data_IF_562972284157
#
_entry.id   IF_562972284157
#
_cell.length_a   1.000
_cell.length_b   1.000
_cell.length_c   1.000
_cell.angle_alpha   90.00
_cell.angle_beta   90.00
_cell.angle_gamma   90.00
#
_symmetry.space_group_name_H-M   'P 1'
#
loop_
_entity.id
_entity.type
_entity.pdbx_description
1 polymer ?
#
# COMPACT_ATOMS: atom_id res chain seq x y z
N UNK A 1 -28.87 -86.58 -16.48
CA UNK A 1 -28.47 -85.84 -15.31
C UNK A 1 -29.79 -84.62 -15.78
N UNK A 2 -31.13 -85.57 -15.77
CA UNK A 2 -32.05 -85.56 -14.34
C UNK A 2 -32.75 -84.34 -13.84
N UNK A 3 -33.43 -84.24 -13.98
CA UNK A 3 -34.86 -84.40 -12.75
C UNK A 3 -34.95 -83.63 -11.97
N UNK A 4 -35.99 -82.89 -11.37
CA UNK A 4 -36.70 -81.92 -10.35
C UNK A 4 -36.26 -80.51 -10.09
N UNK A 5 -37.56 -79.50 -10.68
CA UNK A 5 -37.71 -78.85 -9.56
C UNK A 5 -39.18 -78.14 -10.15
N UNK A 6 -40.41 -78.87 -10.15
CA UNK A 6 -41.66 -78.47 -9.39
C UNK A 6 -41.19 -77.73 -8.74
N UNK A 7 -42.69 -76.83 -8.68
CA UNK A 7 -42.70 -74.94 -8.44
C UNK A 7 -43.75 -74.49 -9.04
N UNK A 8 -45.40 -74.69 -8.66
CA UNK A 8 -45.83 -73.50 -9.08
C UNK A 8 -45.74 -72.34 -8.90
N UNK A 9 -45.71 -71.31 -10.13
CA UNK A 9 -45.87 -69.99 -10.38
C UNK A 9 -46.35 -68.96 -10.93
N UNK A 10 -47.51 -68.92 -11.26
CA UNK A 10 -48.46 -68.58 -12.23
C UNK A 10 -47.53 -67.13 -12.59
N UNK A 11 -46.97 -66.75 -13.85
CA UNK A 11 -46.41 -65.42 -14.06
C UNK A 11 -47.62 -64.50 -14.44
N UNK A 12 -48.58 -64.05 -13.48
CA UNK A 12 -49.92 -63.08 -12.88
C UNK A 12 -49.03 -61.83 -13.05
N UNK A 13 -48.86 -61.10 -13.82
CA UNK A 13 -48.44 -59.93 -13.22
C UNK A 13 -49.36 -59.19 -12.15
N UNK A 14 -48.89 -59.11 -10.95
CA UNK A 14 -49.62 -58.67 -10.13
C UNK A 14 -49.96 -57.10 -10.08
N UNK A 15 -50.62 -56.61 -10.68
CA UNK A 15 -51.47 -55.27 -10.51
C UNK A 15 -50.74 -54.68 -9.00
N UNK A 16 -50.12 -54.08 -8.42
CA UNK A 16 -49.90 -53.78 -7.26
C UNK A 16 -51.35 -52.36 -6.73
N UNK A 17 -51.95 -51.95 -7.82
CA UNK A 17 -53.01 -51.24 -7.92
C UNK A 17 -54.30 -51.73 -7.59
N UNK A 18 -54.91 -50.90 -6.43
CA UNK A 18 -56.59 -51.60 -6.20
C UNK A 18 -57.08 -50.94 -7.53
N UNK A 19 -58.48 -51.44 -8.17
CA UNK A 19 -59.33 -50.81 -9.33
C UNK A 19 -59.36 -48.80 -8.45
N UNK A 20 -59.84 -49.45 -7.45
CA UNK A 20 -60.30 -48.00 -6.53
C UNK A 20 -59.24 -46.78 -6.66
N UNK A 21 -57.93 -47.27 -6.80
CA UNK A 21 -56.92 -46.19 -6.97
C UNK A 21 -55.94 -45.46 -8.10
N UNK A 22 -57.31 -46.77 -9.51
CA UNK A 22 -57.23 -46.11 -10.59
C UNK A 22 -58.11 -45.33 -10.89
N UNK A 23 -59.45 -45.36 -10.72
CA UNK A 23 -60.48 -45.23 -10.80
C UNK A 23 -60.53 -43.55 -10.09
N UNK A 24 -60.19 -43.64 -8.91
CA UNK A 24 -60.26 -42.06 -7.82
C UNK A 24 -58.58 -41.59 -7.86
N UNK A 25 -58.33 -40.80 -8.86
CA UNK A 25 -57.09 -40.15 -8.91
C UNK A 25 -57.60 -38.48 -8.96
N UNK A 26 -56.67 -37.80 -8.42
CA UNK A 26 -56.63 -36.45 -8.53
C UNK A 26 -56.84 -35.52 -10.05
N UNK A 27 -57.89 -35.71 -10.46
CA UNK A 27 -58.37 -34.71 -11.45
C UNK A 27 -58.56 -33.15 -10.80
N UNK A 28 -57.89 -32.09 -11.57
CA UNK A 28 -57.76 -30.88 -11.36
C UNK A 28 -59.33 -30.30 -11.80
N UNK A 29 -60.57 -29.56 -11.22
CA UNK A 29 -61.68 -29.55 -12.30
C UNK A 29 -61.00 -27.82 -12.82
N UNK A 30 -62.08 -27.53 -14.12
CA UNK A 30 -61.63 -26.42 -14.63
C UNK A 30 -62.57 -25.04 -13.87
N UNK A 31 -62.47 -23.78 -13.47
CA UNK A 31 -63.08 -22.84 -13.39
C UNK A 31 -64.01 -22.58 -14.10
N UNK A 32 -65.10 -22.23 -13.62
CA UNK A 32 -66.30 -21.31 -14.81
C UNK A 32 -65.56 -19.99 -15.56
N UNK A 33 -66.18 -19.68 -16.37
CA UNK A 33 -65.85 -17.92 -17.07
C UNK A 33 -66.43 -17.27 -16.31
N UNK A 34 -66.15 -15.98 -15.71
CA UNK A 34 -66.16 -15.13 -15.50
C UNK A 34 -67.57 -14.06 -16.02
N UNK A 35 -68.68 -13.91 -15.83
CA UNK A 35 -69.39 -12.95 -16.57
C UNK A 35 -69.34 -11.92 -15.92
N UNK A 36 -68.95 -10.53 -16.91
CA UNK A 36 -69.54 -9.19 -16.14
C UNK A 36 -70.40 -8.55 -16.98
N UNK A 37 -71.45 -8.19 -15.74
CA UNK A 37 -72.24 -7.57 -16.71
C UNK A 37 -72.19 -6.41 -17.19
N UNK A 38 -73.53 -5.86 -18.45
CA UNK A 38 -72.84 -4.95 -19.41
C UNK A 38 -72.97 -3.83 -18.68
N UNK A 39 -72.24 -2.49 -18.94
CA UNK A 39 -72.79 -1.15 -18.00
C UNK A 39 -74.01 -0.78 -18.86
N UNK A 40 -75.05 -0.05 -17.46
CA UNK A 40 -76.10 0.84 -18.07
C UNK A 40 -76.45 1.94 -18.45
N UNK A 41 -75.74 2.48 -18.90
CA UNK A 41 -74.99 3.90 -19.82
C UNK A 41 -75.46 4.67 -18.73
N UNK A 42 -76.26 4.98 -17.79
CA UNK A 42 -76.67 6.34 -16.97
C UNK A 42 -75.77 7.42 -16.57
N UNK A 43 -74.61 7.06 -16.78
CA UNK A 43 -73.57 7.83 -16.59
C UNK A 43 -72.99 8.93 -17.66
N UNK A 44 -73.81 8.84 -19.06
CA UNK A 44 -73.38 9.65 -20.38
C UNK A 44 -74.49 10.59 -20.37
N UNK A 45 -73.16 11.45 -19.89
CA UNK A 45 -74.21 13.47 -19.71
C UNK A 45 -74.36 13.80 -21.32
N UNK A 46 -75.55 13.46 -21.22
CA UNK A 46 -76.09 14.08 -22.41
C UNK A 46 -76.47 15.96 -22.50
N UNK A 47 -75.61 16.32 -21.27
CA UNK A 47 -75.58 17.77 -21.44
C UNK A 47 -74.86 18.73 -21.64
N UNK A 48 -74.56 19.89 -23.06
CA UNK A 48 -73.42 19.97 -22.77
C UNK A 48 -73.40 21.22 -22.11
N UNK A 49 -72.51 21.18 -21.23
CA UNK A 49 -72.19 22.34 -19.82
C UNK A 49 -71.75 23.31 -20.36
N UNK A 50 -72.14 24.61 -20.68
CA UNK A 50 -71.49 25.61 -20.80
C UNK A 50 -71.02 26.37 -19.51
N UNK A 51 -69.38 26.56 -19.35
CA UNK A 51 -68.51 26.63 -18.48
C UNK A 51 -67.77 27.75 -17.85
N UNK A 52 -68.85 28.95 -19.35
CA UNK A 52 -67.88 30.71 -19.41
C UNK A 52 -68.92 31.32 -18.67
N UNK A 53 -68.62 31.87 -17.52
CA UNK A 53 -69.24 33.08 -16.89
C UNK A 53 -69.27 34.28 -17.64
N UNK A 54 -70.28 35.27 -17.49
CA UNK A 54 -70.29 36.59 -18.16
C UNK A 54 -68.19 37.29 -17.54
N UNK A 55 -68.23 37.15 -16.56
CA UNK A 55 -66.51 37.30 -15.96
C UNK A 55 -65.56 36.95 -16.47
N UNK A 56 -65.43 35.68 -17.39
CA UNK A 56 -64.56 34.92 -17.91
C UNK A 56 -64.27 35.77 -19.24
N UNK A 57 -65.89 36.30 -19.53
CA UNK A 57 -65.08 36.96 -21.21
C UNK A 57 -65.08 38.18 -21.16
N UNK A 58 -65.34 38.87 -19.84
CA UNK A 58 -65.18 40.50 -19.78
C UNK A 58 -64.08 40.56 -18.67
N UNK A 59 -63.36 39.85 -18.46
CA UNK A 59 -61.70 40.12 -17.90
C UNK A 59 -60.61 39.57 -18.22
N UNK A 60 -60.45 39.23 -19.79
CA UNK A 60 -59.08 38.96 -20.45
C UNK A 60 -57.33 39.74 -19.62
N UNK A 61 -56.75 38.75 -19.56
CA UNK A 61 -55.01 39.82 -19.48
C UNK A 61 -54.97 40.50 -20.72
N UNK A 62 -55.20 41.70 -20.60
CA UNK A 62 -54.77 42.40 -21.68
C UNK A 62 -53.58 42.65 -21.57
N UNK A 63 -52.16 42.40 -21.90
CA UNK A 63 -50.93 43.22 -22.34
C UNK A 63 -50.76 44.42 -22.39
N UNK A 64 -50.52 44.87 -21.30
CA UNK A 64 -50.03 46.76 -21.02
C UNK A 64 -49.47 47.23 -22.09
N UNK A 65 -49.37 48.15 -23.10
CA UNK A 65 -48.10 48.18 -23.96
C UNK A 65 -47.70 49.11 -22.70
N UNK A 66 -46.31 49.27 -23.07
CA UNK A 66 -45.19 50.26 -22.24
C UNK A 66 -44.70 50.93 -23.07
N UNK A 67 -44.95 52.27 -22.66
CA UNK A 67 -44.56 53.34 -22.95
C UNK A 67 -42.77 53.16 -23.26
N UNK A 68 -42.37 53.55 -24.43
CA UNK A 68 -40.96 53.91 -24.89
C UNK A 68 -40.32 54.57 -23.81
N UNK A 69 -39.30 54.02 -22.74
CA UNK A 69 -38.38 54.55 -21.93
C UNK A 69 -37.46 55.52 -22.15
N UNK A 70 -37.74 56.85 -22.46
CA UNK A 70 -36.70 57.86 -23.01
C UNK A 70 -36.05 57.86 -21.76
N UNK A 71 -34.44 57.23 -22.09
CA UNK A 71 -33.55 57.79 -21.20
C UNK A 71 -33.00 58.96 -20.51
N UNK A 72 -33.21 59.52 -19.50
CA UNK A 72 -32.80 61.04 -19.32
C UNK A 72 -31.15 61.06 -19.23
N UNK A 73 -30.66 62.12 -20.56
CA UNK A 73 -29.45 62.06 -20.43
C UNK A 73 -28.50 62.43 -19.02
N UNK A 74 -27.49 61.69 -18.56
CA UNK A 74 -26.79 61.65 -17.22
C UNK A 74 -25.97 63.38 -17.58
N UNK A 75 -26.56 63.85 -16.69
CA UNK A 75 -26.03 65.55 -16.26
C UNK A 75 -24.65 65.02 -15.51
N UNK A 76 -23.81 66.01 -15.68
CA UNK A 76 -22.45 66.13 -15.67
C UNK A 76 -22.51 66.51 -14.46
N UNK A 77 -23.26 66.26 -13.39
CA UNK A 77 -23.23 66.54 -11.66
C UNK A 77 -22.28 65.89 -10.93
N UNK A 78 -21.37 65.02 -11.64
CA UNK A 78 -20.04 64.31 -11.13
C UNK A 78 -19.21 64.68 -11.00
N UNK A 79 -18.99 65.39 -12.67
CA UNK A 79 -17.91 66.20 -12.76
C UNK A 79 -17.64 67.33 -11.83
N UNK A 80 -16.82 67.35 -10.69
CA UNK A 80 -16.54 68.23 -9.72
C UNK A 80 -16.72 69.33 -10.35
N UNK A 81 -16.80 70.52 -10.53
CA UNK A 81 -16.83 71.67 -10.39
C UNK A 81 -15.79 72.26 -9.58
N UNK A 82 -14.53 72.66 -9.94
CA UNK A 82 -13.28 73.12 -9.08
C UNK A 82 -13.74 74.14 -8.63
N UNK A 83 -14.95 74.34 -7.52
CA UNK A 83 -14.63 74.99 -6.19
C UNK A 83 -13.41 74.74 -5.62
N UNK A 84 -12.72 75.23 -5.21
CA UNK A 84 -11.68 75.20 -3.69
C UNK A 84 -10.91 74.00 -4.36
N UNK A 85 -9.51 74.39 -5.19
CA UNK A 85 -8.30 73.97 -5.65
C UNK A 85 -7.71 72.49 -5.21
N UNK A 86 -8.81 72.37 -5.40
CA UNK A 86 -8.03 70.24 -5.96
C UNK A 86 -8.33 70.04 -7.39
N UNK A 87 -7.70 70.40 -8.19
CA UNK A 87 -7.19 69.90 -9.16
C UNK A 87 -6.38 68.95 -9.02
N UNK A 88 -6.58 67.73 -9.23
CA UNK A 88 -6.07 66.35 -10.01
C UNK A 88 -4.32 66.29 -9.38
N UNK A 89 -4.01 66.22 -8.29
CA UNK A 89 -2.78 66.67 -7.49
C UNK A 89 -2.43 65.45 -6.45
N UNK A 90 -1.91 64.73 -7.25
CA UNK A 90 -1.38 63.12 -6.28
C UNK A 90 -1.30 63.83 -4.68
N UNK A 91 -2.12 63.76 -4.00
CA UNK A 91 -2.36 63.46 -2.90
C UNK A 91 -1.12 63.11 -1.92
N UNK A 92 -0.23 64.33 -0.97
CA UNK A 92 0.79 63.96 -0.87
C UNK A 92 0.63 63.24 1.12
N UNK A 93 0.40 61.85 0.76
CA UNK A 93 0.14 60.73 2.14
C UNK A 93 1.39 60.69 2.87
N UNK A 94 1.87 61.38 2.84
CA UNK A 94 2.99 61.12 3.96
C UNK A 94 3.22 61.67 5.68
N UNK A 95 2.60 61.19 6.66
CA UNK A 95 3.14 61.59 8.04
C UNK A 95 4.76 61.97 8.14
N UNK A 96 4.81 62.89 8.97
CA UNK A 96 6.05 63.12 9.51
C UNK A 96 6.93 61.96 10.52
N UNK A 97 5.62 60.72 11.00
CA UNK A 97 6.30 59.87 11.67
C UNK A 97 7.05 59.07 10.25
N UNK A 98 6.54 58.44 9.17
CA UNK A 98 6.83 58.11 8.29
C UNK A 98 8.29 58.62 7.34
N UNK A 99 8.57 60.00 7.87
CA UNK A 99 9.69 60.23 6.70
C UNK A 99 10.46 60.64 7.83
N UNK A 100 10.34 60.74 9.25
CA UNK A 100 11.60 60.94 10.15
C UNK A 100 12.10 59.65 10.99
N UNK A 101 11.45 58.86 11.12
CA UNK A 101 11.50 57.23 11.21
C UNK A 101 11.79 55.79 10.33
N UNK A 102 12.31 56.29 9.18
CA UNK A 102 12.75 54.76 8.14
C UNK A 102 12.90 53.26 9.04
N UNK A 103 12.92 52.33 8.28
CA UNK A 103 13.48 50.96 9.11
C UNK A 103 14.79 50.56 8.78
N UNK A 104 15.75 51.54 9.78
CA UNK A 104 17.18 51.32 9.59
C UNK A 104 17.63 49.69 10.30
N UNK A 105 18.37 49.60 9.34
CA UNK A 105 19.18 48.00 10.14
C UNK A 105 20.39 48.07 10.62
N UNK A 106 20.10 48.06 12.02
CA UNK A 106 21.15 48.09 12.92
C UNK A 106 22.63 47.09 12.67
N UNK A 107 23.91 47.66 12.55
CA UNK A 107 25.05 46.90 12.81
C UNK A 107 25.47 45.73 13.68
N UNK A 108 26.08 44.68 13.17
CA UNK A 108 26.33 43.88 14.47
C UNK A 108 27.67 44.08 15.24
N UNK A 109 27.58 44.00 16.22
CA UNK A 109 29.03 44.09 16.86
C UNK A 109 29.96 42.28 16.38
N UNK A 110 31.13 42.84 16.37
CA UNK A 110 31.96 42.32 16.63
C UNK A 110 32.21 40.96 17.05
N UNK A 111 32.18 40.02 16.72
CA UNK A 111 32.40 39.01 17.50
C UNK A 111 33.67 38.59 18.00
N UNK A 112 34.05 38.76 19.24
CA UNK A 112 35.83 38.10 19.82
C UNK A 112 35.62 36.55 19.93
N UNK A 113 35.92 35.68 19.11
CA UNK A 113 35.99 34.16 19.00
C UNK A 113 37.19 34.37 19.78
N UNK A 114 37.11 33.56 20.98
CA UNK A 114 38.33 33.07 22.46
C UNK A 114 39.26 32.34 21.25
N UNK A 115 40.99 32.07 21.48
CA UNK A 115 41.77 31.33 20.59
C UNK A 115 41.92 30.15 21.02
N UNK A 116 41.25 29.09 20.35
CA UNK A 116 41.53 27.46 20.75
C UNK A 116 42.64 27.28 21.23
N UNK A 117 42.49 26.40 22.37
CA UNK A 117 43.25 25.94 23.51
C UNK A 117 43.62 24.76 22.87
N UNK A 118 43.58 24.39 21.87
CA UNK A 118 44.15 23.18 20.62
C UNK A 118 44.76 22.14 22.11
N UNK A 119 43.93 21.66 23.04
CA UNK A 119 44.09 20.62 23.66
C UNK A 119 43.75 19.03 23.16
N UNK A 120 43.37 19.18 22.42
CA UNK A 120 43.41 18.18 21.10
C UNK A 120 44.32 17.75 20.16
N UNK A 121 45.28 18.56 20.39
CA UNK A 121 46.89 18.17 19.30
C UNK A 121 47.32 17.28 18.89
N UNK A 122 46.99 15.98 19.92
CA UNK A 122 47.68 14.51 19.49
C UNK A 122 48.68 14.65 19.69
N UNK A 123 49.54 15.23 19.34
CA UNK A 123 51.40 15.05 20.17
C UNK A 123 51.84 14.19 20.79
N UNK A 124 50.94 13.17 21.66
CA UNK A 124 51.42 12.15 22.22
C UNK A 124 51.68 11.15 21.67
N UNK A 125 52.84 10.71 22.01
CA UNK A 125 53.58 9.50 21.15
C UNK A 125 53.11 8.17 22.13
N UNK A 126 51.75 7.28 21.74
CA UNK A 126 51.41 5.99 22.26
C UNK A 126 52.23 5.11 22.26
N UNK A 127 52.80 4.53 23.40
CA UNK A 127 53.94 2.97 22.83
C UNK A 127 53.36 2.33 23.34
N UNK A 128 52.68 0.84 22.53
CA UNK A 128 52.16 0.55 22.59
C UNK A 128 52.83 -1.11 22.80
N UNK A 129 53.92 -1.01 23.78
CA UNK A 129 54.27 -2.31 24.16
C UNK A 129 53.95 -2.71 25.51
N UNK A 130 53.36 -4.09 25.58
CA UNK A 130 52.82 -4.76 26.96
C UNK A 130 54.28 -5.27 27.46
N UNK A 131 54.60 -5.70 28.69
CA UNK A 131 55.48 -6.42 29.12
C UNK A 131 55.66 -8.08 28.44
N UNK A 132 54.16 -8.65 28.16
CA UNK A 132 53.99 -10.22 27.46
C UNK A 132 54.80 -9.98 26.06
N UNK A 133 54.54 -9.16 25.72
CA UNK A 133 55.25 -9.04 24.52
C UNK A 133 57.21 -8.62 24.06
N UNK A 134 57.11 -8.38 25.31
CA UNK A 134 58.82 -7.78 25.60
C UNK A 134 59.27 -9.33 25.95
N UNK A 135 58.72 -10.22 26.82
CA UNK A 135 59.60 -10.90 27.41
C UNK A 135 59.34 -12.47 26.48
N UNK A 136 58.27 -12.62 26.28
CA UNK A 136 57.80 -13.94 25.21
C UNK A 136 57.79 -14.02 24.12
N UNK A 137 58.92 -13.45 23.15
CA UNK A 137 59.32 -13.44 21.60
C UNK A 137 59.82 -14.91 21.14
N UNK A 138 59.58 -15.43 19.79
CA UNK A 138 59.66 -16.60 19.49
C UNK A 138 61.05 -16.97 19.49
N UNK A 139 61.48 -18.09 20.27
CA UNK A 139 62.98 -17.97 20.15
C UNK A 139 63.03 -19.51 19.72
N UNK A 140 64.42 -19.56 18.52
CA UNK A 140 64.65 -20.63 17.66
C UNK A 140 65.58 -21.50 18.67
N UNK A 141 64.93 -22.48 19.01
CA UNK A 141 65.56 -24.10 19.77
C UNK A 141 66.56 -24.36 19.01
N UNK A 142 68.00 -24.55 19.84
CA UNK A 142 68.75 -25.58 18.73
C UNK A 142 68.41 -27.06 18.67
N UNK A 143 68.99 -27.69 17.52
CA UNK A 143 68.79 -29.12 17.67
C UNK A 143 69.98 -29.75 18.05
N UNK A 144 69.36 -30.39 18.73
CA UNK A 144 70.42 -32.11 19.21
C UNK A 144 71.62 -32.90 18.27
N UNK A 145 72.04 -33.07 18.15
CA UNK A 145 72.86 -33.91 17.59
C UNK A 145 72.20 -35.35 17.90
N UNK A 146 72.71 -36.01 16.37
CA UNK A 146 72.16 -37.57 16.66
C UNK A 146 73.23 -38.45 16.70
N UNK A 147 73.33 -38.96 17.85
CA UNK A 147 74.00 -39.99 18.51
C UNK A 147 73.78 -41.07 17.80
N UNK A 148 74.72 -41.80 16.93
CA UNK A 148 74.54 -43.09 16.44
C UNK A 148 75.12 -44.26 17.37
N UNK A 149 74.45 -45.34 17.35
CA UNK A 149 75.55 -46.96 18.12
C UNK A 149 76.67 -46.38 17.29
N UNK A 150 77.25 -47.05 17.83
CA UNK A 150 78.37 -48.18 16.98
C UNK A 150 78.14 -49.35 17.48
N UNK A 151 78.90 -49.62 16.62
CA UNK A 151 78.57 -51.32 15.71
C UNK A 151 79.27 -52.05 16.87
N UNK A 152 78.58 -52.95 17.58
CA UNK A 152 79.50 -53.69 18.63
C UNK A 152 80.37 -55.03 17.45
N UNK A 153 81.66 -54.84 18.23
CA UNK A 153 82.94 -55.86 17.62
C UNK A 153 82.65 -57.63 17.69
N UNK A 154 81.49 -57.75 17.79
CA UNK A 154 81.09 -59.35 17.76
C UNK A 154 81.28 -59.98 16.59
N UNK A 155 81.20 -59.19 15.10
CA UNK A 155 81.92 -59.53 14.10
C UNK A 155 83.04 -59.83 13.74
N UNK A 156 83.87 -59.29 14.91
CA UNK A 156 85.14 -59.28 14.50
C UNK A 156 85.74 -60.84 15.20
N UNK A 157 84.97 -60.97 16.50
CA UNK A 157 85.49 -62.46 17.11
C UNK A 157 84.71 -63.56 16.39
N UNK A 158 83.26 -63.59 15.85
CA UNK A 158 83.22 -64.44 14.84
C UNK A 158 83.77 -64.96 13.78
N UNK A 159 84.91 -63.33 13.12
CA UNK A 159 85.57 -63.92 12.21
C UNK A 159 86.75 -64.62 12.70
N UNK A 160 87.50 -64.37 13.29
CA UNK A 160 88.73 -64.70 14.13
C UNK A 160 88.56 -66.30 14.48
N UNK A 161 87.22 -66.18 15.58
CA UNK A 161 87.29 -68.04 15.54
C UNK A 161 86.96 -68.55 14.09
N UNK A 162 86.36 -68.21 13.40
CA UNK A 162 86.49 -69.16 12.02
C UNK A 162 87.31 -68.91 11.46
N UNK A 163 88.72 -68.02 10.92
CA UNK A 163 90.11 -68.10 10.37
C UNK A 163 91.02 -69.52 11.36
N UNK A 164 91.05 -68.89 12.59
CA UNK A 164 91.94 -70.07 13.73
C UNK A 164 91.31 -71.55 13.40
N UNK A 165 89.51 -71.96 13.40
CA UNK A 165 89.14 -72.78 12.55
C UNK A 165 89.42 -73.50 11.46
N UNK A 166 89.81 -72.49 10.48
CA UNK A 166 90.16 -73.06 9.47
C UNK A 166 91.35 -73.29 8.84
N UNK A 167 92.24 -72.82 9.94
CA UNK A 167 94.25 -72.63 10.09
C UNK A 167 94.33 -74.41 10.62
N UNK A 168 93.15 -74.61 11.32
CA UNK A 168 93.53 -75.56 12.15
C UNK A 168 92.74 -77.26 11.21
N UNK A 169 92.16 -77.21 10.38
CA UNK A 169 91.59 -77.91 9.37
C UNK A 169 92.77 -78.12 8.59
N UNK A 170 93.17 -76.95 7.75
CA UNK A 170 94.37 -76.98 6.48
C UNK A 170 95.74 -77.65 7.73
N UNK A 171 95.63 -77.98 8.64
CA UNK A 171 96.80 -78.26 9.14
C UNK A 171 97.24 -79.67 9.92
N UNK A 172 95.42 -80.29 9.25
CA UNK A 172 95.18 -82.14 9.89
C UNK A 172 95.29 -82.45 8.37
#
# INVERSE_FOLDING_TARGET
LDFINDGFKKNGRLVAQTVTHQDYDRKKGERYATRKPQESGILQGDGRFASETQTSTEFTPKKGERYEATRPQTSDLWKVRPTHNIHEGKLEVDSVAHRDYPAQKGERYPTSVPKSSDILRGDGKFTAETQKSADFGAKKGERYDIVRPETSDLWKVCLTNFKIYLKLVERS
#
